data_IF_846108959420
#
_entry.id   IF_846108959420
#
_cell.length_a   1.000
_cell.length_b   1.000
_cell.length_c   1.000
_cell.angle_alpha   90.00
_cell.angle_beta   90.00
_cell.angle_gamma   90.00
#
_symmetry.space_group_name_H-M   'P 1'
#
loop_
_entity.id
_entity.type
_entity.pdbx_description
1 polymer ?
#
# COMPACT_ATOMS: atom_id res chain seq x y z
N UNK A 1 19.24 36.58 14.61
CA UNK A 1 19.69 36.78 13.17
C UNK A 1 18.39 35.95 12.18
N UNK A 2 17.41 37.17 11.41
CA UNK A 2 16.28 36.22 11.27
C UNK A 2 16.84 34.92 10.00
N UNK A 3 17.65 35.47 9.05
CA UNK A 3 18.49 34.80 7.71
C UNK A 3 19.14 33.29 8.73
N UNK A 4 19.84 32.96 9.65
CA UNK A 4 19.84 32.46 10.40
C UNK A 4 18.88 31.09 10.82
N UNK A 5 17.97 31.91 11.52
CA UNK A 5 16.61 30.93 12.04
C UNK A 5 16.01 30.36 10.45
N UNK A 6 15.82 31.17 9.63
CA UNK A 6 15.56 30.64 8.24
C UNK A 6 15.94 30.06 7.62
N UNK A 7 17.46 29.43 7.75
CA UNK A 7 18.15 28.77 7.11
C UNK A 7 18.06 27.56 7.99
N UNK A 8 18.18 27.35 9.40
CA UNK A 8 17.83 26.84 10.03
C UNK A 8 16.27 25.61 9.98
N UNK A 9 15.25 26.10 9.71
CA UNK A 9 14.24 26.07 9.75
C UNK A 9 14.11 24.93 8.57
N UNK A 10 14.58 25.72 7.22
CA UNK A 10 14.57 24.98 6.19
C UNK A 10 15.71 23.64 6.19
N UNK A 11 17.13 23.99 6.42
CA UNK A 11 17.90 22.25 6.61
C UNK A 11 16.81 21.62 7.59
N UNK A 12 16.08 21.09 8.89
CA UNK A 12 15.37 20.51 9.59
C UNK A 12 14.12 20.37 8.46
N UNK A 13 13.81 20.82 7.76
CA UNK A 13 12.15 20.33 6.86
C UNK A 13 12.97 19.72 5.78
N UNK A 14 14.19 19.93 5.40
CA UNK A 14 14.76 19.18 4.14
C UNK A 14 15.38 17.68 5.07
N UNK A 15 16.05 17.47 6.23
CA UNK A 15 16.23 16.77 6.58
C UNK A 15 14.92 15.53 7.16
N UNK A 16 14.04 16.25 7.47
CA UNK A 16 12.85 15.75 7.40
C UNK A 16 12.36 15.27 6.76
N UNK A 17 12.33 15.91 5.64
CA UNK A 17 11.68 15.40 4.03
C UNK A 17 12.37 13.96 3.84
N UNK A 18 13.90 13.99 3.77
CA UNK A 18 15.09 12.68 3.41
C UNK A 18 14.85 11.80 4.58
N UNK A 19 14.38 12.18 5.52
CA UNK A 19 14.45 10.61 6.58
C UNK A 19 12.62 10.12 6.30
N UNK A 20 11.89 11.28 5.95
CA UNK A 20 10.54 10.37 5.60
C UNK A 20 10.53 9.81 4.23
N UNK A 21 10.83 10.22 3.10
CA UNK A 21 10.95 9.62 2.07
C UNK A 21 11.24 8.43 1.84
N UNK A 22 12.77 8.20 2.75
CA UNK A 22 12.86 6.47 2.46
C UNK A 22 12.43 5.80 3.61
N UNK A 23 12.04 6.29 5.24
CA UNK A 23 11.55 5.77 6.02
C UNK A 23 9.82 5.24 5.62
N UNK A 24 9.13 5.94 4.84
CA UNK A 24 7.64 5.77 4.45
C UNK A 24 7.65 3.89 3.65
N UNK A 25 8.39 3.99 2.58
CA UNK A 25 8.68 2.69 1.35
C UNK A 25 9.13 1.83 2.45
N UNK A 26 10.32 2.29 3.39
CA UNK A 26 11.20 1.13 3.51
C UNK A 26 10.72 0.55 5.07
N UNK A 27 10.11 1.06 6.18
CA UNK A 27 9.83 0.90 7.46
C UNK A 27 8.39 1.06 7.32
N UNK A 28 8.12 1.72 7.62
CA UNK A 28 5.89 2.19 7.74
C UNK A 28 5.15 1.80 6.83
N UNK A 29 5.38 1.34 5.65
CA UNK A 29 4.17 0.90 4.68
C UNK A 29 4.62 -0.54 4.87
N UNK A 30 5.30 -1.42 4.61
CA UNK A 30 5.60 -2.47 4.96
C UNK A 30 5.20 -3.43 6.16
N UNK A 31 5.20 -3.00 7.60
CA UNK A 31 5.03 -2.99 8.62
C UNK A 31 3.35 -2.61 9.25
N UNK A 32 3.16 -1.62 8.53
CA UNK A 32 2.09 -0.91 9.20
C UNK A 32 0.73 -1.26 8.20
N UNK A 33 1.18 -1.40 6.98
CA UNK A 33 0.09 -1.14 5.98
C UNK A 33 -0.44 0.18 5.30
N UNK A 34 -1.10 0.71 4.40
CA UNK A 34 -1.05 2.26 4.37
C UNK A 34 -2.58 2.84 5.07
N UNK A 35 -3.16 2.03 6.08
CA UNK A 35 -4.05 2.79 6.35
C UNK A 35 -3.49 2.94 7.89
N UNK A 36 -2.95 2.00 8.39
CA UNK A 36 -1.82 2.64 9.59
C UNK A 36 -1.00 3.53 9.90
N UNK A 37 -0.05 3.58 8.55
CA UNK A 37 1.05 4.56 8.09
C UNK A 37 0.33 5.64 8.11
N UNK A 38 -0.92 5.93 7.42
CA UNK A 38 -1.47 6.82 7.40
C UNK A 38 -2.13 7.81 8.40
N UNK A 39 -2.71 7.13 9.25
CA UNK A 39 -3.44 7.31 11.14
C UNK A 39 -1.84 7.64 11.68
N UNK A 40 -0.94 6.90 11.31
CA UNK A 40 0.39 7.16 12.30
C UNK A 40 0.72 8.68 12.03
N UNK A 41 1.14 9.45 10.43
CA UNK A 41 1.53 10.39 10.27
C UNK A 41 0.69 11.65 10.23
N UNK A 42 -0.71 11.11 10.16
CA UNK A 42 -1.51 12.16 10.74
C UNK A 42 -1.30 12.42 12.11
N UNK A 43 -1.23 11.47 12.89
CA UNK A 43 -1.11 11.44 14.40
C UNK A 43 0.36 12.27 15.18
N UNK A 44 1.87 12.30 14.25
CA UNK A 44 2.85 13.39 14.36
C UNK A 44 2.10 14.48 14.27
N UNK A 45 1.58 14.65 12.69
CA UNK A 45 0.76 16.54 12.39
C UNK A 45 0.48 16.62 13.85
N UNK A 46 -0.79 16.02 14.39
CA UNK A 46 -1.65 16.50 15.35
C UNK A 46 -0.63 16.69 16.42
N UNK A 47 0.26 15.92 17.01
CA UNK A 47 1.24 16.17 18.27
C UNK A 47 2.16 17.63 17.70
N UNK A 48 2.83 17.69 16.53
CA UNK A 48 2.82 18.99 16.12
C UNK A 48 2.34 20.06 16.63
N UNK A 49 0.73 20.16 16.15
CA UNK A 49 -0.33 21.15 16.49
C UNK A 49 -0.52 21.59 17.46
N UNK A 50 -0.56 20.17 18.61
CA UNK A 50 -0.77 20.30 20.14
C UNK A 50 0.69 21.17 20.81
N UNK A 51 1.62 20.74 20.28
CA UNK A 51 2.82 21.29 20.77
C UNK A 51 2.22 23.10 20.57
N UNK A 52 2.24 23.18 20.01
CA UNK A 52 2.35 24.82 19.41
C UNK A 52 0.95 25.42 20.31
N UNK A 53 -0.18 24.98 20.17
CA UNK A 53 -1.44 25.47 20.72
C UNK A 53 -0.89 25.27 22.35
N UNK A 54 -0.81 24.70 22.84
CA UNK A 54 -0.46 24.15 24.16
C UNK A 54 0.43 25.24 24.58
N UNK A 55 1.72 25.43 24.19
CA UNK A 55 2.38 26.13 24.48
C UNK A 55 2.39 27.59 24.56
N UNK A 56 1.58 27.70 23.04
CA UNK A 56 1.45 29.69 22.64
C UNK A 56 -0.22 29.89 23.14
N UNK A 57 -0.86 29.13 24.18
CA UNK A 57 -2.14 29.33 23.91
C UNK A 57 -2.80 31.02 24.17
N UNK A 58 -2.05 31.23 25.09
CA UNK A 58 -2.52 32.74 25.44
C UNK A 58 -2.79 33.49 24.08
N UNK A 59 -2.01 33.24 22.90
CA UNK A 59 -1.98 34.09 21.51
C UNK A 59 -3.21 33.55 20.78
N UNK A 60 -3.09 32.29 20.53
CA UNK A 60 -4.33 31.69 19.81
C UNK A 60 -5.50 32.31 20.03
N UNK A 61 -6.25 32.83 18.97
CA UNK A 61 -7.71 32.87 19.27
C UNK A 61 -8.64 31.47 19.21
N UNK A 62 -9.23 31.03 20.73
CA UNK A 62 -9.99 30.43 20.62
C UNK A 62 -9.02 28.98 21.00
N UNK A 63 -7.88 29.02 22.27
CA UNK A 63 -7.18 28.13 21.93
C UNK A 63 -7.87 26.77 22.76
N UNK A 64 -8.61 27.20 23.72
CA UNK A 64 -9.60 26.35 24.05
C UNK A 64 -10.40 25.29 23.36
N UNK A 65 -11.18 25.57 22.21
CA UNK A 65 -11.72 25.10 21.30
C UNK A 65 -10.91 24.00 20.37
N UNK A 66 -9.61 24.57 20.28
CA UNK A 66 -8.40 24.02 19.56
C UNK A 66 -7.45 22.90 20.33
N UNK A 67 -7.82 22.86 21.57
CA UNK A 67 -6.91 22.09 22.33
C UNK A 67 -8.24 20.87 22.61
N UNK A 68 -8.88 20.88 22.82
CA UNK A 68 -10.14 19.96 22.76
C UNK A 68 -10.58 19.25 21.60
N UNK A 69 -10.47 20.03 20.23
CA UNK A 69 -10.23 19.29 18.76
C UNK A 69 -9.17 18.49 18.68
N UNK A 70 -7.74 18.83 18.99
CA UNK A 70 -6.70 18.48 18.68
C UNK A 70 -5.98 16.91 19.35
N UNK A 71 -7.08 17.31 20.60
CA UNK A 71 -6.73 16.36 21.75
C UNK A 71 -7.63 14.93 21.32
N UNK A 72 -9.20 15.44 20.51
CA UNK A 72 -10.50 14.44 20.04
C UNK A 72 -9.78 13.67 18.90
N UNK A 73 -9.52 14.57 18.29
CA UNK A 73 -8.59 13.87 16.76
C UNK A 73 -7.43 13.09 17.01
N UNK A 74 -6.80 13.18 18.04
CA UNK A 74 -5.83 12.68 18.22
C UNK A 74 -5.89 10.94 18.74
N UNK A 75 -7.11 11.23 19.22
CA UNK A 75 -7.71 10.29 19.84
C UNK A 75 -8.61 9.09 18.86
N UNK A 76 -9.07 9.81 17.86
CA UNK A 76 -9.27 9.27 16.62
C UNK A 76 -8.57 8.57 15.93
N UNK A 77 -7.29 9.53 15.45
CA UNK A 77 -6.30 8.92 14.73
C UNK A 77 -5.84 7.78 15.82
N UNK A 78 -5.27 6.96 16.73
CA UNK A 78 -5.18 6.16 17.23
C UNK A 78 -6.08 5.37 17.69
N UNK A 79 -7.15 5.56 17.61
CA UNK A 79 -8.66 4.70 17.48
C UNK A 79 -7.83 3.89 16.01
N UNK A 80 -8.11 4.60 14.89
CA UNK A 80 -7.61 4.68 13.62
C UNK A 80 -6.77 3.29 13.37
N UNK A 81 -5.66 3.53 14.52
CA UNK A 81 -4.22 2.80 13.55
C UNK A 81 -4.60 1.11 14.01
N UNK A 82 -5.07 1.20 15.61
CA UNK A 82 -5.50 -0.01 16.32
C UNK A 82 -6.58 -0.75 15.02
N UNK A 83 -7.60 0.29 14.56
CA UNK A 83 -8.94 -0.73 13.83
C UNK A 83 -8.33 -0.38 12.30
N UNK A 84 -7.17 -0.30 11.87
CA UNK A 84 -6.53 0.00 10.67
C UNK A 84 -7.05 -1.85 10.03
N UNK A 85 -6.54 -2.60 9.95
CA UNK A 85 -6.63 -4.04 9.73
C UNK A 85 -8.17 -4.47 9.06
N UNK A 86 -8.93 -3.91 10.27
CA UNK A 86 -10.81 -3.71 10.06
C UNK A 86 -11.12 -2.92 8.86
N UNK A 87 -10.74 -1.82 9.27
CA UNK A 87 -11.00 -0.97 8.12
C UNK A 87 -10.57 -1.08 6.57
N UNK A 88 -9.17 -1.45 6.14
CA UNK A 88 -8.82 -2.12 5.25
C UNK A 88 -10.05 -3.67 4.29
N UNK A 89 -10.02 -4.71 5.49
CA UNK A 89 -10.68 -5.68 5.29
C UNK A 89 -12.43 -5.07 4.49
N UNK A 90 -12.61 -3.95 5.11
CA UNK A 90 -14.11 -3.72 5.19
C UNK A 90 -13.93 -2.81 3.59
N UNK A 91 -13.06 -1.73 3.16
CA UNK A 91 -13.17 -1.20 2.19
C UNK A 91 -12.94 -2.25 1.22
N UNK A 92 -11.43 -3.04 1.03
CA UNK A 92 -11.71 -4.20 0.25
C UNK A 92 -12.92 -5.04 -0.26
N UNK A 93 -13.53 -5.77 0.66
CA UNK A 93 -14.74 -6.35 0.52
C UNK A 93 -15.61 -5.42 0.10
N UNK A 94 -15.39 -4.54 -0.12
CA UNK A 94 -16.30 -3.35 -0.85
C UNK A 94 -15.98 -2.98 -2.46
N UNK A 95 -14.56 -3.08 -2.74
CA UNK A 95 -13.67 -3.09 -3.82
C UNK A 95 -14.16 -4.43 -5.07
N UNK A 96 -14.45 -5.69 -4.41
CA UNK A 96 -14.51 -7.16 -4.85
C UNK A 96 -15.97 -7.51 -4.90
N UNK A 97 -16.56 -7.72 -5.86
CA UNK A 97 -17.69 -8.33 -5.65
C UNK A 97 -17.97 -9.74 -5.04
N UNK A 98 -16.92 -10.58 -5.51
CA UNK A 98 -16.55 -12.10 -5.48
C UNK A 98 -15.85 -11.82 -4.04
N UNK A 99 -16.52 -13.18 -3.54
CA UNK A 99 -15.86 -13.31 -2.11
C UNK A 99 -13.79 -13.66 -1.90
N UNK A 100 -13.48 -12.70 -1.47
CA UNK A 100 -11.68 -12.76 -1.06
C UNK A 100 -11.49 -14.39 -0.38
N UNK A 101 -10.67 -14.56 -1.00
CA UNK A 101 -10.30 -16.09 -0.72
C UNK A 101 -8.87 -16.01 0.05
N UNK A 102 -7.69 -15.43 -0.59
CA UNK A 102 -6.69 -14.64 -0.08
C UNK A 102 -6.42 -13.23 -0.12
N UNK A 103 -5.98 -12.30 1.11
CA UNK A 103 -5.60 -11.13 0.28
C UNK A 103 -4.20 -10.71 1.20
N UNK A 104 -3.48 -10.51 0.51
CA UNK A 104 -2.01 -10.05 1.01
C UNK A 104 -1.28 -9.15 0.86
N UNK A 105 -0.66 -8.05 1.66
CA UNK A 105 0.73 -7.13 1.38
C UNK A 105 1.65 -7.67 1.53
N UNK A 106 2.37 -7.67 -0.01
CA UNK A 106 3.88 -7.30 0.47
C UNK A 106 4.29 -6.17 0.62
N UNK A 107 5.95 -6.29 0.61
CA UNK A 107 6.55 -4.66 0.32
C UNK A 107 6.49 -4.43 -0.96
N UNK A 108 6.25 -5.27 -2.52
CA UNK A 108 6.16 -4.71 -3.36
C UNK A 108 4.53 -4.00 -4.51
N UNK A 109 3.70 -5.33 -4.00
CA UNK A 109 2.13 -5.58 -4.27
C UNK A 109 1.15 -5.71 -3.34
N UNK A 110 0.05 -5.39 -3.59
CA UNK A 110 -0.85 -6.11 -2.94
C UNK A 110 -1.90 -7.35 -3.42
N UNK A 111 -1.56 -8.65 -3.14
CA UNK A 111 -2.36 -9.67 -3.72
C UNK A 111 -3.52 -10.25 -3.30
N UNK A 112 -4.69 -10.13 -4.04
CA UNK A 112 -5.52 -10.47 -4.00
C UNK A 112 -6.59 -11.40 -4.97
N UNK A 113 -6.86 -12.64 -4.13
CA UNK A 113 -7.32 -13.70 -4.94
C UNK A 113 -9.08 -14.15 -4.83
N UNK A 114 -9.59 -14.08 -5.25
CA UNK A 114 -11.52 -13.67 -5.26
C UNK A 114 -11.83 -14.99 -5.67
N UNK A 115 -12.91 -15.47 -5.39
CA UNK A 115 -13.65 -16.73 -5.40
C UNK A 115 -14.91 -16.49 -5.84
N UNK A 116 -15.42 -16.76 -7.45
CA UNK A 116 -17.18 -17.01 -7.49
C UNK A 116 -17.35 -18.62 -8.42
N UNK A 117 -18.11 -19.35 -7.46
CA UNK A 117 -18.22 -20.53 -7.80
C UNK A 117 -17.09 -21.35 -8.08
N UNK A 118 -16.80 -21.78 -9.81
CA UNK A 118 -15.19 -22.34 -9.57
C UNK A 118 -14.31 -21.88 -9.93
N UNK A 119 -14.62 -20.28 -10.11
CA UNK A 119 -13.90 -19.23 -11.15
C UNK A 119 -13.19 -18.75 -9.85
N UNK A 120 -11.79 -18.47 -9.88
CA UNK A 120 -10.73 -18.10 -9.00
C UNK A 120 -9.93 -16.71 -10.25
N UNK A 121 -9.83 -15.54 -9.41
CA UNK A 121 -9.33 -14.57 -9.80
C UNK A 121 -8.45 -13.45 -9.48
N UNK A 122 -7.45 -13.69 -10.02
CA UNK A 122 -6.19 -12.75 -8.91
C UNK A 122 -5.97 -11.23 -9.55
N UNK A 123 -5.74 -10.70 -8.46
CA UNK A 123 -5.59 -9.19 -8.88
C UNK A 123 -4.08 -8.74 -7.70
N UNK A 124 -3.77 -8.06 -8.72
CA UNK A 124 -2.65 -7.11 -8.16
C UNK A 124 -2.87 -5.64 -8.07
N UNK A 125 -2.78 -5.18 -7.06
CA UNK A 125 -3.04 -3.73 -6.81
C UNK A 125 -4.26 -3.32 -7.21
N UNK A 126 -5.50 -4.19 -7.28
CA UNK A 126 -6.92 -3.92 -7.83
C UNK A 126 -6.93 -4.09 -9.00
N UNK A 127 -5.87 -4.25 -9.63
CA UNK A 127 -5.91 -4.55 -11.15
C UNK A 127 -5.98 -6.37 -11.62
N UNK A 128 -7.03 -6.90 -12.22
CA UNK A 128 -7.31 -8.43 -12.80
C UNK A 128 -6.04 -8.87 -13.75
N UNK A 129 -4.92 -9.70 -13.45
CA UNK A 129 -3.80 -10.51 -13.65
C UNK A 129 -4.76 -11.63 -14.63
N UNK A 130 -5.32 -12.50 -13.66
CA UNK A 130 -6.21 -13.36 -14.67
C UNK A 130 -7.59 -14.30 -14.08
N UNK A 131 -8.17 -14.59 -14.52
CA UNK A 131 -9.19 -15.06 -14.77
C UNK A 131 -9.38 -16.93 -14.71
N UNK A 132 -9.62 -17.51 -13.91
CA UNK A 132 -9.12 -19.17 -14.26
C UNK A 132 -9.84 -19.76 -15.26
N UNK A 133 -10.84 -19.14 -15.59
CA UNK A 133 -11.79 -19.73 -16.94
C UNK A 133 -11.53 -19.33 -18.38
N UNK A 134 -10.36 -18.39 -18.42
CA UNK A 134 -9.88 -18.16 -19.81
C UNK A 134 -8.30 -17.27 -19.83
N UNK A 135 -7.71 -17.95 -18.89
CA UNK A 135 -6.11 -17.40 -18.38
C UNK A 135 -5.58 -18.27 -19.39
N UNK A 136 -6.04 -19.40 -20.14
CA UNK A 136 -5.52 -20.39 -20.96
C UNK A 136 -5.09 -19.45 -22.20
N UNK A 137 -5.93 -18.93 -22.89
CA UNK A 137 -6.06 -17.87 -23.81
C UNK A 137 -4.67 -17.24 -24.02
N UNK A 138 -4.22 -17.12 -23.18
CA UNK A 138 -3.19 -15.88 -23.11
C UNK A 138 -2.00 -16.52 -22.26
N UNK A 139 -1.90 -17.34 -22.35
CA UNK A 139 -0.21 -18.73 -21.44
C UNK A 139 -0.30 -19.71 -22.47
N UNK A 140 -1.49 -19.46 -22.96
CA UNK A 140 -1.09 -20.82 -24.32
C UNK A 140 -0.62 -19.99 -25.70
N UNK A 141 -1.48 -18.75 -26.00
CA UNK A 141 -0.86 -17.89 -26.71
C UNK A 141 0.95 -17.39 -26.60
N UNK A 142 1.06 -16.72 -25.52
CA UNK A 142 2.15 -16.63 -24.72
C UNK A 142 3.49 -17.40 -24.81
N UNK A 143 2.66 -18.68 -25.02
CA UNK A 143 3.85 -20.01 -24.77
C UNK A 143 4.21 -20.97 -26.04
N UNK A 144 2.40 -21.45 -26.54
CA UNK A 144 2.68 -21.99 -28.01
C UNK A 144 3.10 -21.57 -29.31
N UNK A 145 3.04 -20.12 -29.15
CA UNK A 145 3.43 -19.57 -30.52
C UNK A 145 4.90 -19.58 -30.77
N UNK A 146 6.07 -18.78 -29.31
CA UNK A 146 6.93 -18.84 -29.50
C UNK A 146 7.91 -20.18 -29.58
N UNK A 147 7.40 -21.05 -28.81
CA UNK A 147 7.81 -22.60 -28.95
C UNK A 147 7.32 -22.93 -29.91
N UNK A 148 6.14 -23.04 -30.78
CA UNK A 148 6.32 -23.64 -32.60
C UNK A 148 7.51 -23.06 -33.23
N UNK A 149 8.11 -22.41 -32.84
CA UNK A 149 8.47 -21.40 -34.07
C UNK A 149 10.00 -21.24 -33.70
N UNK A 150 10.35 -21.78 -32.12
CA UNK A 150 11.46 -21.91 -31.98
C UNK A 150 12.86 -22.84 -32.62
N UNK A 151 13.64 -23.53 -33.02
CA UNK A 151 14.83 -23.63 -33.55
C UNK A 151 15.49 -25.21 -32.68
N UNK A 152 15.46 -24.01 -31.11
CA UNK A 152 16.25 -25.07 -30.27
C UNK A 152 15.02 -24.56 -28.87
N UNK A 153 14.76 -25.94 -28.23
CA UNK A 153 13.59 -25.75 -27.23
C UNK A 153 14.45 -26.30 -25.69
N UNK A 154 15.94 -26.35 -25.27
CA UNK A 154 16.37 -26.69 -24.29
C UNK A 154 16.69 -26.37 -23.51
N UNK A 155 16.59 -24.83 -23.76
CA UNK A 155 16.45 -23.95 -22.33
C UNK A 155 15.52 -22.57 -22.91
N UNK A 156 14.89 -22.33 -21.70
CA UNK A 156 13.79 -21.45 -21.80
C UNK A 156 13.87 -20.32 -20.99
N UNK A 157 13.84 -19.03 -20.88
CA UNK A 157 13.98 -17.96 -19.50
C UNK A 157 12.55 -17.47 -19.92
N UNK A 158 12.28 -17.38 -19.04
CA UNK A 158 10.65 -17.31 -18.44
C UNK A 158 11.20 -15.96 -17.48
N UNK A 159 10.32 -14.39 -17.70
CA UNK A 159 10.50 -13.03 -17.10
C UNK A 159 9.30 -13.30 -16.55
N UNK A 160 9.46 -12.76 -14.89
CA UNK A 160 8.11 -13.13 -14.28
C UNK A 160 7.58 -14.18 -14.15
N UNK A 161 5.79 -13.82 -14.36
CA UNK A 161 5.49 -15.71 -14.56
C UNK A 161 5.00 -16.61 -12.99
N UNK A 162 5.10 -15.18 -11.90
CA UNK A 162 4.90 -15.81 -10.53
C UNK A 162 3.76 -16.83 -10.31
N UNK A 163 2.28 -16.41 -11.14
CA UNK A 163 1.49 -17.50 -11.27
C UNK A 163 1.79 -19.17 -11.67
N UNK A 164 3.05 -18.62 -12.38
CA UNK A 164 3.47 -20.54 -12.45
C UNK A 164 2.31 -21.05 -13.59
N UNK A 165 1.81 -20.15 -14.22
CA UNK A 165 0.62 -20.68 -15.23
C UNK A 165 1.50 -20.62 -17.05
N UNK A 166 2.11 -19.99 -17.38
CA UNK A 166 3.06 -19.65 -18.28
C UNK A 166 4.24 -20.88 -18.06
N UNK A 167 4.71 -21.42 -16.81
CA UNK A 167 5.43 -22.27 -16.78
C UNK A 167 4.88 -23.65 -16.73
N UNK A 168 3.33 -23.90 -16.34
CA UNK A 168 2.37 -25.01 -16.87
C UNK A 168 2.87 -25.57 -18.40
N UNK A 169 2.20 -24.29 -19.27
CA UNK A 169 2.33 -24.55 -20.77
C UNK A 169 3.60 -24.79 -21.17
N UNK A 170 4.90 -24.51 -20.50
CA UNK A 170 6.10 -24.83 -20.85
C UNK A 170 6.23 -26.23 -20.64
N UNK A 171 6.10 -26.50 -19.70
CA UNK A 171 6.14 -28.15 -19.41
C UNK A 171 5.41 -29.01 -19.83
N UNK A 172 4.84 -28.61 -21.16
CA UNK A 172 4.37 -29.65 -22.08
C UNK A 172 5.01 -29.97 -23.24
N UNK A 173 6.36 -29.57 -23.60
CA UNK A 173 7.57 -29.39 -24.83
C UNK A 173 8.28 -30.00 -23.60
#
# INVERSE_FOLDING_TARGET
NLRVTISSIFSFDYVGSLVGSVAFPLLLLPQLGYFATAFLTGSLNLVAAMLIVFKYSERVKKAFVLKVTSVVLFAGMMVGIFTSDTLAYRIEGGLYRDRIILSEHTQYQHIVMTRHKDDVRLFIDGNIQFCSLDEYRYHEALVHIPMANALKKDKVLVLGGGDGLAVRELLKY
#
